data_IF_652935815608
#
_entry.id   IF_652935815608
#
_cell.length_a   1.000
_cell.length_b   1.000
_cell.length_c   1.000
_cell.angle_alpha   90.00
_cell.angle_beta   90.00
_cell.angle_gamma   90.00
#
_symmetry.space_group_name_H-M   'P 1'
#
loop_
_entity.id
_entity.type
_entity.pdbx_description
1 polymer ?
#
# COMPACT_ATOMS: atom_id res chain seq x y z
N UNK A 1 20.69 13.87 -34.08
CA UNK A 1 21.15 14.78 -33.82
C UNK A 1 20.12 15.03 -32.44
N UNK A 2 20.89 15.21 -31.13
CA UNK A 2 20.77 15.50 -29.89
C UNK A 2 20.06 16.78 -29.68
N UNK A 3 18.61 16.95 -29.87
CA UNK A 3 18.61 18.96 -29.25
C UNK A 3 18.85 18.58 -27.79
N UNK A 4 19.92 19.75 -27.56
CA UNK A 4 20.41 19.75 -26.14
C UNK A 4 19.35 20.78 -25.66
N UNK A 5 18.54 20.22 -24.79
CA UNK A 5 17.37 21.64 -24.10
C UNK A 5 18.52 23.29 -23.79
N UNK A 6 17.93 23.89 -23.93
CA UNK A 6 18.85 24.70 -23.54
C UNK A 6 18.39 25.41 -22.30
N UNK A 7 19.04 24.91 -21.53
CA UNK A 7 18.85 25.29 -19.77
C UNK A 7 18.75 26.72 -19.35
N UNK A 8 18.12 27.77 -19.10
CA UNK A 8 17.85 29.38 -18.65
C UNK A 8 18.48 29.54 -17.58
N UNK A 9 18.87 30.77 -17.23
CA UNK A 9 19.22 31.23 -15.94
C UNK A 9 17.88 31.54 -14.93
N UNK A 10 18.36 30.69 -13.71
CA UNK A 10 16.95 30.67 -12.62
C UNK A 10 16.90 31.70 -11.71
N UNK A 11 18.01 32.61 -12.22
CA UNK A 11 18.32 33.73 -10.63
C UNK A 11 16.47 34.60 -11.16
N UNK A 12 16.02 34.97 -9.80
CA UNK A 12 14.54 36.01 -10.04
C UNK A 12 14.99 37.04 -10.20
N UNK A 13 16.62 37.76 -10.51
CA UNK A 13 16.85 39.87 -10.30
C UNK A 13 18.11 39.09 -11.50
N UNK A 14 18.14 38.38 -12.19
CA UNK A 14 18.64 38.53 -13.57
C UNK A 14 18.85 39.55 -14.45
N UNK A 15 20.10 40.41 -14.22
CA UNK A 15 19.99 41.51 -15.57
C UNK A 15 19.49 41.24 -17.14
N UNK A 16 19.66 39.92 -17.35
CA UNK A 16 19.75 39.63 -18.79
C UNK A 16 18.43 39.12 -19.18
N UNK A 17 17.35 38.74 -18.15
CA UNK A 17 15.73 38.58 -18.06
C UNK A 17 16.43 36.86 -17.51
N UNK A 18 16.40 36.17 -18.66
CA UNK A 18 16.81 34.59 -18.43
C UNK A 18 17.58 34.00 -19.30
N UNK A 19 18.78 34.24 -19.91
CA UNK A 19 19.70 33.96 -20.60
C UNK A 19 19.70 32.36 -20.42
N UNK A 20 20.07 31.44 -22.10
CA UNK A 20 20.69 30.44 -22.05
C UNK A 20 21.95 30.07 -20.88
N UNK A 21 22.12 29.24 -19.99
CA UNK A 21 23.00 29.23 -18.39
C UNK A 21 23.49 27.70 -19.08
N UNK A 22 24.83 27.55 -18.93
CA UNK A 22 25.52 26.51 -18.57
C UNK A 22 26.38 26.27 -17.08
N UNK A 23 26.38 27.64 -16.44
CA UNK A 23 27.09 27.33 -15.11
C UNK A 23 26.28 26.79 -14.03
N UNK A 24 26.14 25.81 -13.33
CA UNK A 24 25.54 24.93 -12.70
C UNK A 24 26.24 25.30 -10.98
N UNK A 25 25.14 25.70 -10.22
CA UNK A 25 25.66 25.20 -8.50
C UNK A 25 26.62 24.58 -8.22
N UNK A 26 27.91 25.25 -8.08
CA UNK A 26 29.37 24.31 -7.35
C UNK A 26 28.77 23.20 -6.62
N UNK A 27 27.83 23.15 -5.62
CA UNK A 27 27.56 22.16 -4.40
C UNK A 27 26.53 21.25 -5.04
N UNK A 28 25.66 21.85 -5.58
CA UNK A 28 24.66 20.89 -6.22
C UNK A 28 25.17 19.76 -7.69
N UNK A 29 26.46 20.49 -8.25
CA UNK A 29 26.72 19.58 -8.78
C UNK A 29 27.95 18.63 -8.41
N UNK A 30 28.35 18.88 -7.44
CA UNK A 30 29.48 17.90 -6.40
C UNK A 30 28.33 16.86 -5.84
N UNK A 31 27.04 17.28 -5.76
CA UNK A 31 26.08 16.61 -4.59
C UNK A 31 25.46 15.41 -5.45
N UNK A 32 25.79 15.76 -7.12
CA UNK A 32 24.99 15.33 -8.15
C UNK A 32 23.45 15.44 -8.05
N UNK A 33 22.91 17.03 -7.84
CA UNK A 33 21.90 17.41 -8.05
C UNK A 33 21.78 18.13 -9.01
N UNK A 34 20.93 17.77 -9.87
CA UNK A 34 20.67 18.77 -11.44
C UNK A 34 19.48 19.36 -11.35
N UNK A 35 19.75 20.65 -11.68
CA UNK A 35 18.47 21.46 -12.57
C UNK A 35 18.73 22.99 -11.70
N UNK A 36 20.11 23.36 -11.06
CA UNK A 36 20.34 24.97 -10.66
C UNK A 36 21.48 25.51 -11.23
N UNK A 37 21.17 26.38 -12.36
CA UNK A 37 22.08 27.22 -13.57
C UNK A 37 21.44 28.45 -13.18
N UNK A 38 22.50 29.20 -13.30
CA UNK A 38 22.91 30.59 -13.49
C UNK A 38 23.83 31.05 -14.27
N UNK A 39 23.53 32.31 -15.26
CA UNK A 39 24.23 33.05 -16.41
C UNK A 39 25.68 33.63 -15.84
N UNK A 40 25.69 33.62 -14.63
CA UNK A 40 27.04 34.66 -14.25
C UNK A 40 26.31 34.48 -12.62
N UNK A 41 27.98 35.16 -12.08
CA UNK A 41 28.48 34.49 -10.29
C UNK A 41 27.73 35.86 -9.81
N UNK A 42 27.36 36.76 -10.28
CA UNK A 42 26.50 38.11 -9.92
C UNK A 42 24.85 37.25 -10.02
N UNK A 43 24.94 36.75 -10.87
CA UNK A 43 23.26 35.80 -10.97
C UNK A 43 23.32 35.13 -9.63
N UNK A 44 24.10 34.01 -9.42
CA UNK A 44 23.81 33.00 -8.62
C UNK A 44 24.36 34.10 -6.93
N UNK A 45 24.73 34.85 -6.95
CA UNK A 45 25.12 35.71 -5.52
C UNK A 45 23.66 36.77 -5.34
N UNK A 46 23.12 37.19 -6.37
CA UNK A 46 21.87 38.28 -6.16
C UNK A 46 21.23 37.45 -5.97
N UNK A 47 20.52 36.21 -6.24
CA UNK A 47 19.74 34.68 -6.03
C UNK A 47 20.15 34.47 -4.42
N UNK A 48 21.12 34.63 -3.91
CA UNK A 48 21.79 34.21 -2.67
C UNK A 48 21.63 35.49 -1.39
N UNK A 49 21.17 37.13 -1.51
CA UNK A 49 21.26 37.77 -0.97
C UNK A 49 19.79 38.83 -0.80
N UNK A 50 18.49 38.57 -1.62
CA UNK A 50 17.27 39.21 -1.00
C UNK A 50 16.27 38.60 0.08
N UNK A 51 15.40 39.33 0.51
CA UNK A 51 14.46 39.14 2.11
C UNK A 51 13.92 38.48 1.62
N UNK A 52 13.26 38.78 -0.05
CA UNK A 52 12.22 37.54 -0.48
C UNK A 52 12.44 36.47 -0.63
N UNK A 53 13.79 36.63 -1.38
CA UNK A 53 14.52 34.98 -1.85
C UNK A 53 15.34 33.94 -0.23
N UNK A 54 15.05 34.32 0.99
CA UNK A 54 15.56 34.52 1.93
C UNK A 54 14.63 32.38 2.51
N UNK A 55 13.61 32.35 1.54
CA UNK A 55 12.65 31.31 1.33
C UNK A 55 12.82 30.18 1.01
N UNK A 56 13.53 30.81 -0.43
CA UNK A 56 14.16 29.72 -1.48
C UNK A 56 15.93 29.41 -1.25
N UNK A 57 16.28 30.36 -0.56
CA UNK A 57 17.80 29.74 0.15
C UNK A 57 17.71 28.75 1.28
N UNK A 58 16.73 28.68 2.17
CA UNK A 58 16.68 27.70 3.20
C UNK A 58 15.73 26.29 2.39
N UNK A 59 15.28 26.56 1.40
CA UNK A 59 14.71 25.24 0.39
C UNK A 59 15.96 24.90 0.10
N UNK A 60 17.02 25.53 -0.79
CA UNK A 60 17.75 25.52 -1.65
C UNK A 60 18.88 24.74 -0.71
N UNK A 61 19.32 25.37 0.56
CA UNK A 61 20.77 25.02 1.32
C UNK A 61 19.52 23.43 2.06
N UNK A 62 18.62 23.38 2.22
CA UNK A 62 18.22 21.88 2.92
C UNK A 62 18.15 21.14 1.95
N UNK A 63 18.63 21.27 0.11
CA UNK A 63 18.36 20.02 -0.08
C UNK A 63 20.07 20.07 -0.27
N UNK A 64 20.79 21.02 -0.20
CA UNK A 64 21.68 20.66 0.18
C UNK A 64 22.42 19.43 1.43
N UNK A 65 21.97 19.71 2.50
CA UNK A 65 21.96 19.52 3.66
C UNK A 65 20.90 18.09 3.90
N UNK A 66 19.82 17.79 3.14
CA UNK A 66 19.41 16.61 2.88
C UNK A 66 20.35 15.42 2.10
N UNK A 67 20.96 15.77 0.81
CA UNK A 67 21.67 15.31 0.18
C UNK A 67 23.20 15.04 0.79
N UNK A 68 23.67 16.09 1.88
CA UNK A 68 24.88 15.83 2.43
C UNK A 68 24.77 15.32 3.92
N UNK A 69 23.40 14.88 4.22
CA UNK A 69 23.34 13.99 5.34
C UNK A 69 22.34 12.75 4.45
N UNK A 70 22.85 12.21 3.93
CA UNK A 70 22.14 10.56 3.54
C UNK A 70 22.57 9.59 5.15
N UNK A 71 21.23 8.83 5.31
CA UNK A 71 21.45 8.41 6.83
C UNK A 71 22.33 7.91 6.78
N UNK A 72 23.28 7.64 8.10
CA UNK A 72 25.00 7.13 8.53
C UNK A 72 24.28 5.65 8.11
N UNK A 73 23.70 5.04 7.84
CA UNK A 73 23.47 3.79 7.22
C UNK A 73 23.47 3.28 6.26
N UNK A 74 23.33 4.39 5.26
CA UNK A 74 23.46 3.98 4.06
C UNK A 74 22.20 4.08 3.48
N UNK A 75 21.03 4.46 4.09
CA UNK A 75 19.95 4.48 3.54
C UNK A 75 19.54 6.27 2.76
N UNK A 76 18.06 5.92 2.03
CA UNK A 76 18.34 7.26 1.46
C UNK A 76 16.62 7.27 0.50
N UNK A 77 15.73 8.52 0.20
CA UNK A 77 14.47 8.89 0.23
C UNK A 77 14.89 9.01 -1.76
N UNK A 78 14.37 7.72 -2.54
CA UNK A 78 14.48 7.98 -4.06
C UNK A 78 13.90 9.05 -4.66
N UNK A 79 12.75 9.74 -3.71
CA UNK A 79 11.46 11.03 -4.06
C UNK A 79 11.81 12.24 -3.27
N UNK A 80 13.53 12.92 -3.16
CA UNK A 80 13.94 13.80 -2.84
C UNK A 80 12.41 15.01 -2.47
N UNK A 81 12.21 15.48 -4.45
CA UNK A 81 10.99 16.58 -4.52
C UNK A 81 10.23 16.05 -4.54
N UNK A 82 9.75 14.74 -4.03
CA UNK A 82 7.78 14.56 -4.39
C UNK A 82 7.37 15.38 -2.85
N UNK A 83 6.03 15.75 -2.87
CA UNK A 83 5.68 16.26 -2.08
C UNK A 83 4.20 15.37 -1.37
N UNK A 84 5.10 15.03 0.08
CA UNK A 84 4.44 13.99 0.51
C UNK A 84 3.24 14.58 1.62
N UNK A 85 2.61 13.90 1.50
CA UNK A 85 1.10 14.40 2.65
C UNK A 85 1.35 14.54 3.94
N UNK A 86 2.10 13.23 4.48
CA UNK A 86 2.69 13.21 5.89
C UNK A 86 3.90 13.04 6.37
N UNK A 87 4.09 12.47 7.23
CA UNK A 87 6.05 12.36 8.32
C UNK A 87 6.35 10.92 7.32
N UNK A 88 5.55 10.06 6.71
CA UNK A 88 5.99 9.01 6.37
C UNK A 88 7.23 9.38 4.98
N UNK A 89 8.17 8.64 4.75
CA UNK A 89 9.17 8.95 3.55
C UNK A 89 9.54 7.35 3.71
N UNK A 90 10.07 7.19 2.16
CA UNK A 90 10.43 5.39 1.69
C UNK A 90 11.82 5.78 2.13
N UNK A 91 12.22 4.40 2.54
CA UNK A 91 13.65 4.47 3.08
C UNK A 91 14.86 3.05 2.21
N UNK A 92 14.95 3.86 1.29
CA UNK A 92 15.85 2.82 0.54
C UNK A 92 17.47 2.74 0.58
N UNK A 93 18.34 1.79 0.03
CA UNK A 93 17.75 1.06 -0.67
C UNK A 93 16.92 -0.73 -0.47
N UNK A 94 15.93 -0.80 -1.38
CA UNK A 94 15.05 -1.75 -1.12
C UNK A 94 15.86 -3.35 -0.89
N UNK A 95 15.29 -3.91 -0.43
CA UNK A 95 16.78 -5.30 -0.32
C UNK A 95 16.30 -6.31 -1.39
N UNK A 96 16.89 -7.06 -2.38
CA UNK A 96 16.96 -7.53 -3.23
C UNK A 96 15.16 -8.60 -2.71
N UNK A 97 14.65 -9.13 -4.56
CA UNK A 97 13.91 -9.47 -4.16
C UNK A 97 14.05 -11.35 -4.06
N UNK A 98 13.42 -11.65 -3.04
CA UNK A 98 13.55 -12.95 -2.24
C UNK A 98 13.36 -13.96 -3.28
N UNK A 99 14.03 -15.28 -3.53
CA UNK A 99 13.85 -15.92 -4.16
C UNK A 99 12.85 -17.15 -3.41
N UNK A 100 11.79 -17.26 -4.55
CA UNK A 100 10.63 -18.46 -4.40
C UNK A 100 11.65 -20.11 -4.92
N UNK A 101 11.56 -21.07 -4.32
CA UNK A 101 11.80 -22.09 -4.30
C UNK A 101 11.37 -22.32 -5.73
N UNK A 102 12.17 -23.58 -6.37
CA UNK A 102 11.37 -23.93 -8.00
C UNK A 102 10.24 -25.09 -7.66
N UNK A 103 10.22 -26.17 -6.64
CA UNK A 103 9.03 -26.62 -6.49
C UNK A 103 7.62 -26.20 -6.18
N UNK A 104 7.51 -24.89 -6.11
CA UNK A 104 6.30 -24.24 -5.06
C UNK A 104 5.42 -23.40 -6.59
N UNK A 105 4.51 -24.22 -7.02
CA UNK A 105 3.61 -23.59 -8.06
C UNK A 105 3.52 -22.24 -7.63
N UNK A 106 3.42 -21.86 -8.97
CA UNK A 106 3.84 -20.10 -9.36
C UNK A 106 2.26 -19.69 -9.72
N UNK A 107 1.54 -18.36 -9.52
CA UNK A 107 0.60 -18.31 -10.59
C UNK A 107 1.20 -17.22 -11.72
N UNK A 108 0.67 -16.85 -12.73
CA UNK A 108 1.09 -16.69 -14.45
C UNK A 108 1.48 -15.79 -14.19
N UNK A 109 1.51 -14.46 -13.53
CA UNK A 109 2.69 -13.21 -13.85
C UNK A 109 3.49 -13.46 -12.86
N UNK A 110 4.35 -14.47 -11.99
CA UNK A 110 5.34 -14.50 -11.38
C UNK A 110 6.38 -14.46 -12.06
N UNK A 111 6.52 -15.26 -13.07
CA UNK A 111 7.45 -15.25 -14.11
C UNK A 111 7.77 -14.65 -15.30
N UNK A 112 6.86 -13.76 -15.10
CA UNK A 112 7.12 -12.32 -15.92
C UNK A 112 7.76 -10.94 -15.81
N UNK A 113 8.33 -10.59 -17.04
CA UNK A 113 8.95 -9.40 -16.49
C UNK A 113 7.78 -8.42 -16.55
N UNK A 114 7.05 -8.11 -17.17
CA UNK A 114 5.49 -7.43 -16.54
C UNK A 114 4.71 -7.04 -15.45
N UNK A 115 5.06 -8.66 -15.36
CA UNK A 115 3.96 -9.03 -14.17
C UNK A 115 2.81 -9.09 -14.21
N UNK A 116 2.21 -9.02 -15.20
CA UNK A 116 0.98 -9.13 -15.97
C UNK A 116 -0.10 -10.68 -15.56
N UNK A 117 -0.86 -10.20 -14.87
CA UNK A 117 -1.98 -11.66 -14.77
C UNK A 117 -2.96 -11.73 -16.08
N UNK A 118 -2.29 -12.82 -16.78
CA UNK A 118 -2.96 -12.37 -17.83
C UNK A 118 -4.14 -12.97 -17.77
N UNK A 119 -4.51 -14.19 -17.04
CA UNK A 119 -5.83 -15.01 -16.10
C UNK A 119 -6.83 -14.09 -16.12
N UNK A 120 -6.42 -12.98 -15.41
CA UNK A 120 -7.19 -12.05 -14.72
C UNK A 120 -7.71 -11.28 -15.62
N UNK A 121 -6.98 -10.77 -16.57
CA UNK A 121 -6.65 -10.04 -18.04
C UNK A 121 -8.24 -10.92 -18.76
N UNK A 122 -7.88 -11.65 -19.24
CA UNK A 122 -9.24 -12.83 -20.08
C UNK A 122 -10.11 -12.92 -19.22
N UNK A 123 -10.66 -12.87 -17.96
CA UNK A 123 -11.77 -12.78 -17.34
C UNK A 123 -12.09 -11.84 -16.81
N UNK A 124 -11.96 -10.58 -17.59
CA UNK A 124 -12.67 -9.20 -17.12
C UNK A 124 -13.79 -8.79 -17.27
N UNK A 125 -14.83 -8.23 -16.85
CA UNK A 125 -15.81 -8.36 -17.22
C UNK A 125 -16.83 -9.81 -17.00
N UNK A 126 -16.36 -10.72 -17.15
CA UNK A 126 -16.94 -11.66 -16.06
C UNK A 126 -17.54 -11.72 -15.50
N UNK A 127 -19.05 -12.56 -14.80
CA UNK A 127 -19.60 -12.28 -13.56
C UNK A 127 -18.57 -13.40 -12.49
N UNK A 128 -18.99 -12.81 -11.19
CA UNK A 128 -18.57 -13.47 -9.97
C UNK A 128 -18.75 -14.90 -10.20
N UNK A 129 -17.87 -15.73 -9.56
CA UNK A 129 -17.19 -17.16 -10.00
C UNK A 129 -18.05 -17.87 -8.74
N UNK A 130 -18.86 -18.77 -8.78
CA UNK A 130 -19.32 -19.82 -8.07
C UNK A 130 -18.38 -20.77 -7.75
N UNK A 131 -17.82 -21.10 -6.43
CA UNK A 131 -16.71 -22.09 -6.77
C UNK A 131 -17.45 -23.61 -6.91
N UNK A 132 -16.60 -24.49 -6.99
CA UNK A 132 -17.20 -26.16 -6.58
C UNK A 132 -17.10 -26.41 -5.25
N UNK A 133 -17.51 -27.55 -4.93
CA UNK A 133 -17.23 -28.19 -3.35
C UNK A 133 -15.53 -28.32 -3.17
N UNK A 134 -14.73 -29.13 -4.12
CA UNK A 134 -13.51 -28.96 -4.57
C UNK A 134 -12.42 -28.06 -4.41
N UNK A 135 -13.17 -26.84 -4.87
CA UNK A 135 -12.59 -25.54 -5.07
C UNK A 135 -12.69 -25.08 -4.00
N UNK A 136 -13.71 -24.98 -3.02
CA UNK A 136 -13.98 -24.13 -1.68
C UNK A 136 -13.10 -25.04 -0.71
N UNK A 137 -12.92 -26.45 -0.59
CA UNK A 137 -11.53 -26.94 0.02
C UNK A 137 -10.45 -26.42 0.05
N UNK A 138 -9.87 -26.08 -1.22
CA UNK A 138 -8.98 -25.30 -1.48
C UNK A 138 -8.71 -23.82 -1.03
N UNK A 139 -10.04 -23.14 -0.94
CA UNK A 139 -9.79 -22.05 -0.47
C UNK A 139 -9.78 -21.76 0.82
N UNK A 140 -10.44 -22.81 1.51
CA UNK A 140 -10.12 -23.10 3.33
C UNK A 140 -8.85 -23.27 3.53
N UNK A 141 -8.01 -23.77 3.19
CA UNK A 141 -6.68 -24.82 3.34
C UNK A 141 -5.61 -23.52 3.19
N UNK A 142 -5.75 -22.73 1.90
CA UNK A 142 -5.22 -21.00 1.19
C UNK A 142 -5.20 -20.49 2.57
N UNK A 143 -6.77 -19.65 2.77
CA UNK A 143 -6.79 -19.03 3.92
C UNK A 143 -6.36 -19.37 5.25
N UNK A 144 -6.40 -20.82 5.55
CA UNK A 144 -5.85 -21.13 6.92
C UNK A 144 -4.52 -21.03 6.94
N UNK A 145 -4.04 -21.14 5.67
CA UNK A 145 -2.81 -20.85 5.91
C UNK A 145 -2.05 -19.14 5.73
N UNK A 146 -2.69 -18.38 5.30
CA UNK A 146 -2.90 -17.02 5.02
C UNK A 146 -3.15 -16.62 6.44
N UNK A 147 -4.20 -17.08 7.39
CA UNK A 147 -3.91 -16.89 8.83
C UNK A 147 -2.80 -17.05 9.45
N UNK A 148 -2.23 -18.19 9.44
CA UNK A 148 -0.73 -18.78 10.06
C UNK A 148 0.26 -17.76 9.99
N UNK A 149 0.13 -17.46 8.47
CA UNK A 149 1.40 -16.36 8.10
C UNK A 149 1.23 -14.77 8.80
N UNK A 150 0.35 -14.30 8.71
CA UNK A 150 -0.13 -13.16 9.48
C UNK A 150 0.04 -13.27 10.42
N UNK A 151 -0.91 -14.07 11.64
CA UNK A 151 -0.59 -14.15 12.72
C UNK A 151 0.90 -14.18 13.52
N UNK A 152 1.75 -15.03 12.63
CA UNK A 152 3.67 -15.00 12.21
C UNK A 152 4.59 -13.50 12.41
N UNK A 153 3.41 -12.87 11.06
CA UNK A 153 4.27 -11.64 11.29
C UNK A 153 3.73 -10.86 12.31
N UNK A 154 2.45 -10.80 12.30
CA UNK A 154 1.79 -9.72 13.95
C UNK A 154 2.87 -10.23 14.74
N UNK A 155 3.35 -11.49 15.46
CA UNK A 155 4.08 -11.43 16.36
C UNK A 155 5.63 -11.38 16.70
N UNK A 156 5.66 -10.61 15.36
CA UNK A 156 7.60 -9.82 14.93
C UNK A 156 6.82 -8.06 14.42
N UNK A 157 5.66 -7.52 15.20
CA UNK A 157 5.64 -6.40 15.33
C UNK A 157 5.78 -5.82 16.84
N UNK A 158 7.21 -5.03 16.25
CA UNK A 158 7.90 -3.99 18.03
C UNK A 158 8.03 -2.71 17.48
N UNK A 159 8.61 -2.10 18.10
CA UNK A 159 9.71 -0.92 17.86
C UNK A 159 11.37 -1.57 16.90
N UNK A 160 11.86 -0.44 16.19
CA UNK A 160 13.09 -1.08 15.75
C UNK A 160 12.83 -1.62 14.76
N UNK A 161 11.91 -2.72 14.71
CA UNK A 161 11.80 -4.04 13.44
C UNK A 161 11.51 -3.19 12.10
N UNK A 162 12.32 -3.58 11.14
CA UNK A 162 11.96 -3.21 9.66
C UNK A 162 10.74 -3.51 9.52
N UNK A 163 10.23 -2.70 8.31
CA UNK A 163 9.05 -4.14 7.34
C UNK A 163 9.93 -4.66 6.45
N UNK A 164 11.13 -4.44 5.80
CA UNK A 164 11.59 -5.31 4.87
C UNK A 164 12.16 -6.98 5.69
N UNK A 165 12.11 -6.61 7.20
CA UNK A 165 12.44 -7.78 8.34
C UNK A 165 10.98 -8.36 8.24
N UNK A 166 9.77 -7.57 8.27
CA UNK A 166 8.61 -8.46 8.14
C UNK A 166 8.50 -9.24 7.44
N UNK A 167 8.60 -8.67 5.86
CA UNK A 167 8.73 -9.07 4.49
C UNK A 167 9.46 -10.42 4.31
N UNK A 168 10.55 -10.34 4.95
CA UNK A 168 11.55 -11.92 5.20
C UNK A 168 10.63 -12.68 6.09
N UNK A 169 10.10 -12.46 6.71
CA UNK A 169 9.51 -13.44 7.67
C UNK A 169 8.41 -13.88 7.49
N UNK A 170 7.47 -13.07 6.53
CA UNK A 170 5.72 -13.21 5.69
C UNK A 170 6.56 -13.98 4.32
N UNK A 171 7.46 -13.95 3.31
CA UNK A 171 8.27 -14.82 2.90
C UNK A 171 8.68 -16.03 3.11
N UNK A 172 9.30 -16.09 4.05
CA UNK A 172 9.81 -17.66 4.67
C UNK A 172 8.90 -18.46 5.27
N UNK A 173 7.63 -17.70 6.15
CA UNK A 173 6.54 -18.52 6.48
C UNK A 173 5.64 -18.81 5.28
N UNK A 174 5.60 -18.25 4.44
CA UNK A 174 4.98 -18.73 3.27
C UNK A 174 6.01 -19.89 2.46
N UNK A 175 6.55 -19.36 2.55
CA UNK A 175 7.93 -20.88 1.77
C UNK A 175 7.57 -22.23 2.34
N UNK A 176 7.49 -22.42 3.47
CA UNK A 176 7.64 -23.13 4.70
C UNK A 176 6.37 -23.86 4.24
N UNK A 177 5.19 -23.40 4.23
CA UNK A 177 3.74 -24.00 3.65
C UNK A 177 3.89 -23.84 2.66
N UNK A 178 4.87 -24.13 1.33
CA UNK A 178 4.83 -24.65 0.27
C UNK A 178 3.76 -23.91 -0.45
N UNK A 179 3.74 -22.56 -0.34
CA UNK A 179 2.74 -21.25 -0.79
C UNK A 179 4.04 -20.22 -1.71
N UNK A 180 3.12 -19.45 -2.55
CA UNK A 180 4.05 -18.26 -2.94
C UNK A 180 2.91 -17.34 -2.94
N UNK A 181 3.70 -16.28 -2.27
CA UNK A 181 3.85 -14.79 -1.65
C UNK A 181 2.86 -13.93 -2.94
N UNK A 182 1.54 -14.09 -2.90
CA UNK A 182 0.37 -13.75 -4.18
C UNK A 182 1.19 -12.16 -4.69
N UNK A 183 1.80 -11.29 -3.79
CA UNK A 183 1.92 -9.62 -4.49
C UNK A 183 3.20 -9.59 -4.90
N UNK A 184 4.28 -11.04 -4.84
CA UNK A 184 5.52 -10.87 -5.39
C UNK A 184 5.49 -10.84 -6.78
N UNK A 185 5.96 -10.10 -7.52
CA UNK A 185 5.84 -9.94 -8.95
C UNK A 185 4.42 -9.66 -9.87
N UNK A 186 3.52 -9.34 -8.89
CA UNK A 186 1.88 -9.18 -9.36
C UNK A 186 2.36 -7.30 -9.89
N UNK A 187 1.89 -7.37 -11.00
CA UNK A 187 2.01 -5.83 -11.62
C UNK A 187 2.88 -5.30 -11.50
N UNK A 188 4.56 -6.24 -11.05
CA UNK A 188 5.70 -5.41 -10.72
C UNK A 188 5.95 -5.19 -9.31
N UNK A 189 4.92 -5.41 -8.29
CA UNK A 189 4.76 -5.18 -6.84
C UNK A 189 6.37 -5.78 -6.64
N UNK A 190 7.62 -4.78 -5.56
CA UNK A 190 8.57 -6.16 -5.30
C UNK A 190 8.83 -6.60 -4.01
N UNK A 191 7.92 -6.89 -3.11
CA UNK A 191 8.24 -7.07 -2.32
C UNK A 191 6.73 -8.52 -1.57
N UNK A 192 7.03 -9.68 -1.14
CA UNK A 192 6.00 -10.31 -0.74
C UNK A 192 4.54 -9.91 0.06
N UNK A 193 4.30 -9.07 1.11
CA UNK A 193 3.09 -8.31 1.23
C UNK A 193 3.62 -6.90 1.53
N UNK A 194 2.56 -6.21 1.54
CA UNK A 194 2.24 -4.94 1.73
C UNK A 194 2.23 -4.47 3.42
N UNK A 195 3.18 -3.38 3.30
CA UNK A 195 3.26 -2.77 5.15
C UNK A 195 2.97 -1.49 4.98
N UNK A 196 1.67 -1.14 5.39
CA UNK A 196 0.96 0.33 5.01
C UNK A 196 0.72 0.86 7.11
N UNK A 197 1.94 2.18 6.90
CA UNK A 197 2.33 2.31 8.14
C UNK A 197 1.53 3.76 8.64
N UNK A 198 0.84 4.05 9.32
CA UNK A 198 0.09 5.87 9.57
C UNK A 198 -0.79 6.10 8.72
N UNK A 199 -0.10 7.18 8.05
CA UNK A 199 -0.77 7.35 6.79
C UNK A 199 -1.67 6.62 5.55
N UNK A 200 -0.20 5.26 5.51
CA UNK A 200 -0.16 4.49 4.21
C UNK A 200 -1.80 3.99 4.19
N UNK A 201 -2.34 4.01 2.85
CA UNK A 201 -3.63 3.51 3.44
C UNK A 201 -3.47 2.43 2.65
N UNK A 202 -2.67 1.88 2.05
CA UNK A 202 -2.51 0.46 1.87
C UNK A 202 -1.38 0.11 0.45
N UNK A 203 -1.11 -0.77 0.27
CA UNK A 203 0.15 -1.42 -0.53
C UNK A 203 1.26 -0.49 -0.44
N UNK A 204 1.74 -0.23 0.88
CA UNK A 204 3.02 0.14 1.20
C UNK A 204 4.28 -0.99 0.86
N UNK A 205 5.13 -0.27 0.53
CA UNK A 205 6.41 -1.83 0.47
C UNK A 205 7.07 -1.55 1.54
N UNK A 206 7.49 -2.97 1.99
CA UNK A 206 8.35 -3.71 3.04
C UNK A 206 9.69 -2.39 2.24
N UNK A 207 10.22 -1.72 3.24
CA UNK A 207 11.56 -0.96 3.07
C UNK A 207 12.47 -0.87 4.39
N UNK A 208 13.90 -0.02 4.27
CA UNK A 208 14.70 -0.04 5.83
C UNK A 208 13.71 1.05 6.87
N UNK A 209 12.56 1.11 6.85
CA UNK A 209 11.83 1.85 7.92
C UNK A 209 11.69 1.03 8.86
N UNK A 210 12.58 1.50 10.10
CA UNK A 210 12.21 0.46 11.63
C UNK A 210 10.88 1.33 11.93
N UNK A 211 9.95 0.66 12.33
CA UNK A 211 8.70 0.85 13.09
C UNK A 211 8.85 1.67 14.27
N UNK A 212 8.50 2.21 14.52
CA UNK A 212 8.57 3.46 16.50
C UNK A 212 7.06 3.21 16.74
N UNK A 213 7.69 3.08 18.04
CA UNK A 213 6.78 3.43 19.43
C UNK A 213 5.64 3.85 18.60
N UNK A 214 4.34 4.07 19.18
CA UNK A 214 3.15 4.61 18.93
C UNK A 214 2.75 4.36 17.43
N UNK A 215 3.70 4.19 16.51
CA UNK A 215 3.11 3.43 15.03
C UNK A 215 2.12 2.65 15.33
N UNK A 216 1.07 2.89 14.06
CA UNK A 216 0.15 1.63 13.95
C UNK A 216 0.65 1.14 12.36
N UNK A 217 0.26 -0.05 12.23
CA UNK A 217 0.76 -1.06 10.99
C UNK A 217 -0.19 -1.80 10.34
N UNK A 218 -1.06 -1.77 8.73
CA UNK A 218 -1.14 -3.03 8.52
C UNK A 218 -0.44 -3.80 8.12
N UNK A 219 -0.44 -4.98 8.19
CA UNK A 219 0.25 -6.15 7.15
C UNK A 219 -0.47 -6.82 6.61
N UNK A 220 -0.52 -6.81 5.16
CA UNK A 220 -1.43 -7.16 3.87
C UNK A 220 -0.87 -8.64 3.57
N UNK A 221 -1.25 -9.78 3.67
CA UNK A 221 -1.27 -11.16 3.65
C UNK A 221 -1.96 -11.85 2.78
N UNK A 222 -0.93 -11.99 1.25
CA UNK A 222 -1.97 -12.70 0.16
C UNK A 222 -1.02 -14.23 -0.33
N UNK A 223 -1.42 -15.37 -0.45
CA UNK A 223 -0.41 -16.26 -0.50
C UNK A 223 -1.10 -17.46 -1.52
N UNK A 224 -0.46 -18.06 -2.59
CA UNK A 224 -1.32 -19.00 -3.73
C UNK A 224 -0.96 -20.17 -3.33
N UNK A 225 -1.78 -21.06 -3.19
CA UNK A 225 -1.42 -22.42 -2.57
C UNK A 225 -2.51 -23.58 -3.57
N UNK A 226 -1.97 -24.20 -4.47
CA UNK A 226 -2.31 -25.22 -4.91
C UNK A 226 -3.87 -24.86 -6.12
N UNK A 227 -3.27 -23.77 -6.47
CA UNK A 227 -4.15 -22.99 -8.01
C UNK A 227 -4.81 -21.96 -7.38
N UNK A 228 -4.78 -21.62 -5.90
CA UNK A 228 -6.10 -20.60 -5.18
C UNK A 228 -5.26 -19.62 -4.26
N UNK A 229 -5.58 -18.47 -4.71
CA UNK A 229 -5.15 -17.13 -4.10
C UNK A 229 -5.96 -17.23 -2.27
N UNK A 230 -5.43 -16.58 -1.09
CA UNK A 230 -6.17 -16.59 -0.18
C UNK A 230 -5.78 -14.72 0.38
N UNK A 231 -6.78 -14.02 0.64
CA UNK A 231 -6.52 -12.74 0.84
C UNK A 231 -6.76 -12.05 2.40
N UNK A 232 -6.17 -11.50 3.44
CA UNK A 232 -6.73 -11.27 4.50
C UNK A 232 -5.40 -10.28 5.15
N UNK A 233 -6.06 -8.94 6.20
CA UNK A 233 -5.15 -8.43 6.34
C UNK A 233 -5.67 -7.56 8.32
N UNK A 234 -4.56 -6.94 8.79
CA UNK A 234 -4.81 -6.27 10.06
C UNK A 234 -3.92 -5.28 10.47
N UNK A 235 -4.87 -4.74 11.00
CA UNK A 235 -3.76 -3.58 11.52
C UNK A 235 -3.26 -3.63 12.86
N UNK A 236 -2.08 -3.34 13.34
CA UNK A 236 -1.06 -3.74 14.83
C UNK A 236 -0.48 -2.48 15.35
N UNK A 237 -0.74 -2.38 16.79
CA UNK A 237 -0.35 -1.15 17.39
C UNK A 237 1.15 -1.85 17.36
N UNK A 238 2.05 -0.91 17.28
CA UNK A 238 3.86 -0.53 17.57
C UNK A 238 3.87 -0.08 18.54
N UNK A 239 3.86 -1.31 20.04
CA UNK A 239 4.51 -0.62 21.21
C UNK A 239 3.11 0.21 21.73
N UNK A 240 3.33 1.07 22.46
CA UNK A 240 2.04 1.45 23.00
C UNK A 240 1.70 2.68 22.44
N UNK A 241 0.12 3.07 21.68
CA UNK A 241 -0.32 4.03 20.66
C UNK A 241 -1.58 4.58 21.55
N UNK A 242 -1.55 5.75 21.23
CA UNK A 242 -2.29 7.00 21.30
C UNK A 242 -4.03 6.11 21.50
N UNK A 243 -4.71 7.41 22.23
CA UNK A 243 -6.59 6.81 22.09
C UNK A 243 -6.77 7.08 20.45
N UNK A 244 -6.65 7.88 20.19
CA UNK A 244 -7.51 8.29 18.76
C UNK A 244 -6.70 6.84 17.40
N UNK A 245 -5.63 6.15 17.73
CA UNK A 245 -5.14 4.88 16.96
C UNK A 245 -5.97 4.19 17.21
N UNK A 246 -5.97 3.69 18.47
CA UNK A 246 -6.32 2.97 19.22
C UNK A 246 -7.93 2.95 19.03
N UNK A 247 -8.94 4.02 19.34
CA UNK A 247 -10.31 4.18 18.81
C UNK A 247 -10.35 3.69 16.89
N UNK A 248 -9.42 4.44 16.47
CA UNK A 248 -9.15 4.23 14.41
C UNK A 248 -9.22 2.62 14.17
N UNK A 249 -8.26 1.95 14.91
CA UNK A 249 -7.89 0.68 14.87
C UNK A 249 -9.29 -0.36 15.20
N UNK A 250 -10.14 0.25 16.31
CA UNK A 250 -11.77 -0.68 16.53
C UNK A 250 -12.91 -0.38 15.93
N UNK A 251 -12.74 1.04 15.42
CA UNK A 251 -13.73 1.13 14.43
C UNK A 251 -13.34 0.65 13.12
N UNK A 252 -12.92 0.49 12.66
CA UNK A 252 -12.00 0.00 11.32
C UNK A 252 -12.69 -1.80 11.49
N UNK A 253 -12.19 -2.20 12.53
CA UNK A 253 -12.57 -3.57 12.85
C UNK A 253 -14.33 -3.64 13.19
N UNK A 254 -14.78 -2.76 13.55
CA UNK A 254 -16.63 -2.64 13.83
C UNK A 254 -16.78 -2.26 12.37
N UNK A 255 -17.00 -1.95 11.54
CA UNK A 255 -17.20 -1.65 9.95
C UNK A 255 -16.96 -2.98 9.34
N UNK A 256 -15.74 -3.14 9.80
CA UNK A 256 -15.49 -4.52 9.29
C UNK A 256 -16.43 -5.89 9.25
N UNK A 257 -16.72 -5.98 10.89
CA UNK A 257 -17.82 -6.77 11.24
C UNK A 257 -19.36 -6.58 10.47
N UNK A 258 -19.64 -4.88 10.41
CA UNK A 258 -20.70 -4.78 10.26
C UNK A 258 -20.92 -5.10 8.49
N UNK A 259 -19.85 -5.08 7.81
CA UNK A 259 -19.89 -5.69 6.29
C UNK A 259 -20.25 -7.16 6.07
N UNK A 260 -19.45 -7.79 7.30
CA UNK A 260 -19.74 -9.73 6.97
C UNK A 260 -20.74 -9.42 7.64
N UNK A 261 -21.49 -8.99 8.70
CA UNK A 261 -23.13 -9.33 9.35
C UNK A 261 -24.00 -9.23 8.26
N UNK A 262 -23.92 -8.43 6.94
CA UNK A 262 -24.65 -8.23 5.73
C UNK A 262 -24.71 -9.40 5.14
N UNK A 263 -23.38 -9.99 4.65
CA UNK A 263 -23.23 -10.93 3.76
C UNK A 263 -24.17 -12.23 4.48
N UNK A 264 -24.99 -12.39 2.75
CA UNK A 264 -25.69 -13.84 2.64
C UNK A 264 -26.49 -13.98 1.26
N UNK A 265 -26.91 -15.12 0.79
CA UNK A 265 -27.33 -15.71 -0.31
C UNK A 265 -28.59 -14.32 -0.67
N UNK A 266 -28.29 -13.76 -1.94
CA UNK A 266 -29.57 -12.65 -2.31
C UNK A 266 -29.18 -11.14 -1.49
N UNK A 267 -28.44 -11.17 -0.53
CA UNK A 267 -27.60 -9.98 -0.56
C UNK A 267 -27.58 -9.19 -1.66
N UNK A 268 -27.46 -7.96 -1.86
CA UNK A 268 -26.65 -7.27 -2.82
C UNK A 268 -25.16 -6.34 -2.31
N UNK A 269 -24.14 -6.54 -3.30
CA UNK A 269 -23.00 -6.34 -2.98
C UNK A 269 -22.75 -4.74 -2.63
N UNK A 270 -23.84 -4.13 -3.38
CA UNK A 270 -24.11 -2.28 -2.44
C UNK A 270 -24.39 -2.17 -1.67
N UNK A 271 -25.00 -2.83 -0.55
CA UNK A 271 -25.12 -2.77 0.75
C UNK A 271 -24.21 -2.88 1.59
N UNK A 272 -23.09 -3.23 1.02
CA UNK A 272 -22.03 -3.37 2.46
C UNK A 272 -21.76 -1.99 2.53
N UNK A 273 -21.68 -1.34 1.55
CA UNK A 273 -21.21 0.13 1.99
C UNK A 273 -22.25 0.56 2.51
N UNK A 274 -23.11 0.80 3.07
CA UNK A 274 -24.58 0.99 3.73
C UNK A 274 -24.51 0.40 4.92
N UNK A 275 -23.71 -0.28 5.25
CA UNK A 275 -23.70 -0.72 6.48
C UNK A 275 -22.53 -0.18 7.11
N UNK A 276 -21.70 -0.38 5.94
CA UNK A 276 -20.16 0.59 6.99
C UNK A 276 -19.81 1.90 7.25
N UNK A 277 -20.49 2.55 6.56
CA UNK A 277 -20.49 3.70 6.38
C UNK A 277 -21.08 5.06 7.96
N UNK A 278 -22.30 4.51 8.05
CA UNK A 278 -22.56 4.82 9.36
C UNK A 278 -21.75 4.54 10.47
N UNK A 279 -21.60 3.70 10.71
CA UNK A 279 -20.13 2.97 11.68
C UNK A 279 -18.79 3.95 11.84
N UNK A 280 -18.45 4.10 10.73
CA UNK A 280 -17.06 4.83 10.44
C UNK A 280 -17.55 6.53 10.79
N UNK A 281 -18.41 7.17 10.43
CA UNK A 281 -19.04 8.31 10.08
C UNK A 281 -19.09 8.46 11.69
N UNK A 282 -19.67 7.96 12.74
CA UNK A 282 -20.31 8.49 14.07
C UNK A 282 -19.38 8.64 14.74
N UNK A 283 -18.32 7.53 14.29
CA UNK A 283 -16.59 7.74 14.64
C UNK A 283 -15.64 8.82 14.48
N UNK A 284 -16.53 9.81 13.53
CA UNK A 284 -15.63 10.41 13.42
C UNK A 284 -14.36 10.56 11.98
N UNK A 285 -14.59 8.54 11.46
CA UNK A 285 -14.11 8.57 10.04
C UNK A 285 -14.54 8.39 8.93
N UNK A 286 -13.91 8.83 7.99
CA UNK A 286 -14.26 9.12 6.25
C UNK A 286 -13.87 7.39 5.64
N UNK A 287 -14.24 6.99 4.67
CA UNK A 287 -14.34 5.76 4.17
C UNK A 287 -13.64 5.93 2.72
N UNK A 288 -12.26 5.38 2.30
CA UNK A 288 -11.86 5.38 1.21
C UNK A 288 -12.63 4.64 0.22
N UNK A 289 -12.38 5.63 -1.04
CA UNK A 289 -13.11 5.42 -2.10
C UNK A 289 -12.46 4.90 -3.10
N UNK A 290 -11.21 5.17 -3.37
CA UNK A 290 -10.33 4.65 -4.28
C UNK A 290 -10.74 3.28 -4.38
N UNK A 291 -10.45 2.57 -3.17
CA UNK A 291 -9.97 0.91 -3.28
C UNK A 291 -11.03 -0.07 -2.58
N UNK A 292 -11.28 -1.11 -2.89
CA UNK A 292 -12.34 -2.31 -2.96
C UNK A 292 -11.55 -3.52 -2.90
N UNK A 293 -12.59 -4.10 -2.11
CA UNK A 293 -13.07 -5.16 -1.89
C UNK A 293 -13.39 -6.06 -3.19
N UNK A 294 -12.44 -7.27 -3.28
CA UNK A 294 -13.03 -7.95 -4.48
C UNK A 294 -13.05 -9.52 -4.49
N UNK A 295 -13.51 -9.95 -5.75
CA UNK A 295 -13.62 -11.62 -5.80
C UNK A 295 -12.30 -12.19 -5.46
N UNK A 296 -11.89 -12.96 -4.66
CA UNK A 296 -10.83 -14.00 -5.06
C UNK A 296 -10.94 -15.17 -4.99
N UNK A 297 -10.22 -16.13 -5.75
CA UNK A 297 -10.15 -17.83 -5.90
C UNK A 297 -8.69 -17.96 -6.78
N UNK A 298 -9.05 -18.69 -7.71
CA UNK A 298 -8.16 -18.95 -8.46
C UNK A 298 -7.42 -17.84 -9.43
N UNK A 299 -7.59 -16.92 -9.16
CA UNK A 299 -7.30 -15.33 -9.76
C UNK A 299 -7.40 -14.24 -8.33
N UNK A 300 -6.12 -13.72 -8.35
CA UNK A 300 -6.08 -12.81 -7.32
C UNK A 300 -6.73 -11.57 -7.24
N UNK A 301 -7.00 -10.81 -7.90
CA UNK A 301 -8.45 -10.23 -8.39
C UNK A 301 -9.46 -10.19 -9.31
N UNK A 302 -10.63 -10.37 -8.74
CA UNK A 302 -11.60 -11.00 -10.05
C UNK A 302 -13.28 -10.03 -9.35
N UNK A 303 -14.07 -10.04 -10.26
CA UNK A 303 -15.17 -10.05 -9.85
C UNK A 303 -15.64 -10.50 -8.74
N UNK A 304 -16.48 -10.11 -7.58
CA UNK A 304 -17.01 -8.70 -7.89
C UNK A 304 -15.93 -7.77 -7.07
N UNK A 305 -16.01 -6.24 -7.90
CA UNK A 305 -15.52 -5.23 -6.76
C UNK A 305 -16.25 -4.75 -5.62
N UNK A 306 -16.48 -4.38 -4.70
CA UNK A 306 -16.91 -4.36 -3.56
C UNK A 306 -16.92 -3.08 -3.01
N UNK A 307 -17.41 -1.84 -3.04
CA UNK A 307 -16.83 -0.51 -2.27
C UNK A 307 -17.43 -0.66 -1.24
N UNK A 308 -16.52 0.14 -0.14
CA UNK A 308 -17.05 0.19 1.20
C UNK A 308 -17.55 1.27 1.42
N UNK A 309 -18.13 2.22 0.60
CA UNK A 309 -18.98 3.83 0.90
C UNK A 309 -20.12 3.71 0.27
N UNK A 310 -21.39 4.21 1.34
CA UNK A 310 -22.56 4.19 0.73
C UNK A 310 -22.73 4.83 -0.18
N UNK A 311 -24.34 4.33 -0.77
CA UNK A 311 -24.36 4.99 -2.23
C UNK A 311 -23.74 4.71 -3.07
N UNK A 312 -22.87 4.14 -3.37
CA UNK A 312 -22.45 3.21 -4.62
C UNK A 312 -23.07 2.93 -5.67
N UNK A 313 -22.72 2.55 -6.95
CA UNK A 313 -23.10 1.53 -7.88
C UNK A 313 -22.27 0.21 -8.32
N UNK A 314 -22.87 -0.45 -6.88
CA UNK A 314 -21.70 -1.92 -7.09
C UNK A 314 -23.08 -2.84 -7.86
N UNK A 315 -22.84 -3.40 -8.68
CA UNK A 315 -23.51 -4.53 -9.39
C UNK A 315 -23.41 -6.13 -8.79
N UNK A 316 -25.00 -6.64 -8.67
CA UNK A 316 -24.33 -8.06 -8.28
C UNK A 316 -25.32 -8.18 -6.83
N UNK A 317 -25.88 -9.31 -6.76
CA UNK A 317 -25.89 -10.42 -5.48
C UNK A 317 -24.94 -11.48 -5.07
N UNK A 318 -25.25 -11.46 -4.20
CA UNK A 318 -24.32 -12.89 -3.15
C UNK A 318 -24.96 -13.84 -4.01
N UNK A 319 -24.14 -15.09 -4.33
CA UNK A 319 -24.68 -16.09 -4.38
C UNK A 319 -23.97 -17.18 -3.68
N UNK A 320 -24.24 -18.67 -3.23
CA UNK A 320 -23.79 -19.71 -2.48
C UNK A 320 -22.66 -20.00 -2.90
N UNK A 321 -21.02 -20.35 -2.76
CA UNK A 321 -20.22 -20.57 -3.07
C UNK A 321 -19.22 -19.63 -3.58
N UNK A 322 -19.65 -18.08 -4.08
CA UNK A 322 -18.97 -17.08 -3.86
C UNK A 322 -17.96 -17.12 -3.24
N UNK A 323 -16.40 -16.40 -3.19
CA UNK A 323 -15.49 -16.06 -2.40
C UNK A 323 -14.78 -14.57 -2.44
N UNK A 324 -14.87 -14.10 -1.93
CA UNK A 324 -14.80 -13.13 -1.78
C UNK A 324 -13.83 -11.78 -0.73
N UNK A 325 -12.73 -10.66 -1.15
CA UNK A 325 -12.49 -9.92 -0.12
C UNK A 325 -13.24 -9.08 0.35
N UNK A 326 -13.47 -9.10 1.62
CA UNK A 326 -13.73 -7.90 2.63
C UNK A 326 -13.28 -6.95 3.05
N UNK A 327 -12.71 -5.25 2.75
CA UNK A 327 -11.60 -4.41 3.12
C UNK A 327 -12.20 -3.49 3.79
N UNK A 328 -11.99 -2.95 4.50
CA UNK A 328 -12.00 -1.42 4.48
C UNK A 328 -10.65 -0.66 5.34
N UNK A 329 -10.77 0.60 4.48
CA UNK A 329 -9.73 1.57 4.86
C UNK A 329 -10.46 2.84 5.46
N UNK A 330 -10.40 2.93 6.78
CA UNK A 330 -10.18 4.16 6.94
C UNK A 330 -9.63 5.48 7.54
N UNK A 331 -9.81 6.76 7.14
CA UNK A 331 -8.76 7.50 7.81
C UNK A 331 -10.01 8.91 8.05
N UNK A 332 -9.36 9.64 8.40
CA UNK A 332 -10.29 11.56 8.43
C UNK A 332 -10.95 12.09 6.83
N UNK A 333 -10.05 11.92 6.31
CA UNK A 333 -10.67 11.84 4.73
C UNK A 333 -10.44 10.60 3.83
N UNK A 334 -11.49 10.92 2.97
CA UNK A 334 -11.34 9.30 2.10
C UNK A 334 -11.14 9.89 0.39
N UNK A 335 -9.93 10.60 0.16
CA UNK A 335 -9.63 11.32 -0.94
C UNK A 335 -7.59 10.29 -0.62
N UNK A 336 -7.29 10.41 -2.07
CA UNK A 336 -6.04 9.54 -1.76
C UNK A 336 -4.24 9.98 -2.58
N UNK A 337 -3.77 9.98 -2.29
CA UNK A 337 -2.09 10.81 -3.10
C UNK A 337 -1.62 9.28 -3.13
N UNK A 338 -1.04 8.93 -4.23
CA UNK A 338 0.13 8.07 -4.72
C UNK A 338 1.48 8.05 -4.54
N UNK A 339 2.16 7.92 -4.41
CA UNK A 339 3.84 7.41 -4.45
C UNK A 339 4.53 7.41 -5.87
N UNK A 340 5.51 7.67 -5.99
CA UNK A 340 6.09 7.75 -7.31
C UNK A 340 6.80 6.18 -7.36
N UNK A 341 6.86 5.45 -6.43
CA UNK A 341 6.71 3.98 -6.57
C UNK A 341 5.52 3.38 -7.40
N UNK A 342 4.54 3.75 -7.76
CA UNK A 342 3.73 2.98 -8.46
C UNK A 342 2.83 2.65 -7.52
N UNK A 343 2.50 2.53 -6.05
CA UNK A 343 2.17 1.43 -5.51
C UNK A 343 1.63 1.98 -4.29
N UNK A 344 2.34 2.66 -3.60
CA UNK A 344 1.86 3.25 -1.70
C UNK A 344 1.10 4.30 -1.89
N UNK A 345 -0.07 3.97 -1.31
CA UNK A 345 -1.06 5.04 -1.18
C UNK A 345 -1.29 5.99 -0.09
N UNK A 346 -1.66 6.57 -0.30
CA UNK A 346 -1.52 7.54 1.54
C UNK A 346 -3.02 8.25 1.48
N UNK A 347 -3.15 9.14 2.70
CA UNK A 347 -4.27 9.67 2.51
C UNK A 347 -3.94 10.81 2.48
N UNK A 348 -4.10 12.34 1.66
CA UNK A 348 -4.11 13.55 1.11
C UNK A 348 -3.59 14.24 2.14
N UNK A 349 -4.20 14.25 3.56
CA UNK A 349 -4.27 14.88 4.55
C UNK A 349 -3.44 14.80 5.59
N UNK A 350 -2.46 13.42 5.47
CA UNK A 350 -1.27 12.94 6.21
C UNK A 350 -1.83 12.34 7.18
N UNK A 351 -3.06 12.11 7.79
CA UNK A 351 -3.73 11.71 8.91
C UNK A 351 -3.42 10.20 9.06
N UNK A 352 -3.08 9.16 10.05
CA UNK A 352 -3.55 7.67 9.79
C UNK A 352 -4.67 7.50 8.91
N UNK A 353 -4.63 5.95 8.53
CA UNK A 353 -5.20 5.14 8.13
C UNK A 353 -4.96 3.77 8.49
N UNK A 354 -6.44 2.89 8.92
CA UNK A 354 -6.29 1.80 9.14
C UNK A 354 -6.87 0.62 8.52
N UNK A 355 -6.57 -0.71 8.04
CA UNK A 355 -7.34 -1.38 7.59
C UNK A 355 -7.63 -3.09 7.95
N UNK A 356 -8.87 -3.39 7.78
CA UNK A 356 -8.79 -4.79 8.16
C UNK A 356 -9.40 -5.59 6.93
N UNK A 357 -9.19 -6.79 6.76
CA UNK A 357 -9.75 -7.71 5.87
C UNK A 357 -10.53 -8.89 6.30
N UNK A 358 -10.90 -9.98 5.57
CA UNK A 358 -11.27 -11.13 5.79
C UNK A 358 -11.75 -11.48 4.15
N UNK A 359 -11.30 -12.80 3.91
CA UNK A 359 -11.51 -13.72 2.94
C UNK A 359 -13.20 -14.56 2.81
N UNK A 360 -13.90 -14.42 2.33
CA UNK A 360 -16.00 -15.08 2.68
C UNK A 360 -15.71 -15.57 1.62
N UNK A 361 -16.40 -16.49 2.62
CA UNK A 361 -17.36 -17.64 1.61
C UNK A 361 -19.01 -17.20 1.67
N UNK A 362 -19.52 -17.09 0.52
CA UNK A 362 -20.97 -17.12 0.65
C UNK A 362 -21.61 -18.30 0.56
N UNK A 363 -22.46 -18.55 1.97
CA UNK A 363 -23.05 -20.85 2.03
C UNK A 363 -24.09 -20.55 2.07
N UNK A 364 -25.01 -21.26 1.89
CA UNK A 364 -26.36 -21.46 1.36
C UNK A 364 -27.58 -20.76 2.62
N UNK A 365 -26.79 -20.24 3.55
CA UNK A 365 -27.44 -19.68 4.40
C UNK A 365 -27.24 -18.34 5.33
N UNK A 366 -25.79 -18.24 4.52
CA UNK A 366 -25.21 -16.98 5.38
C UNK A 366 -23.59 -17.07 4.65
N UNK A 367 -22.91 -16.75 5.71
CA UNK A 367 -21.21 -16.40 5.39
C UNK A 367 -20.65 -17.26 6.31
N UNK A 368 -19.22 -17.97 5.53
CA UNK A 368 -18.28 -18.45 6.47
C UNK A 368 -16.92 -17.79 6.36
N UNK A 369 -16.56 -17.12 7.29
CA UNK A 369 -15.03 -16.49 7.42
C UNK A 369 -13.70 -16.79 6.76
N UNK A 370 -13.13 -17.41 6.00
CA UNK A 370 -12.54 -18.51 5.71
C UNK A 370 -10.74 -18.19 6.44
N UNK A 371 -10.77 -16.84 6.43
CA UNK A 371 -9.63 -16.24 7.02
C UNK A 371 -9.72 -15.96 8.98
N UNK A 372 -10.62 -16.41 9.56
CA UNK A 372 -11.42 -16.13 11.23
C UNK A 372 -9.81 -16.77 11.74
N UNK A 373 -9.39 -15.95 13.09
CA UNK A 373 -8.58 -16.64 13.82
C UNK A 373 -9.27 -17.75 14.41
N UNK A 374 -8.70 -18.59 14.76
CA UNK A 374 -8.90 -20.22 15.12
C UNK A 374 -9.59 -20.23 16.23
N UNK A 375 -9.60 -19.13 17.23
CA UNK A 375 -10.42 -18.71 18.81
C UNK A 375 -11.73 -18.21 18.42
N UNK A 376 -12.00 -17.37 16.90
CA UNK A 376 -13.06 -17.01 16.49
C UNK A 376 -14.22 -17.77 16.15
N UNK A 377 -14.89 -18.36 17.16
CA UNK A 377 -16.07 -18.99 16.63
C UNK A 377 -17.08 -18.14 16.45
N UNK A 378 -17.68 -17.83 15.23
CA UNK A 378 -18.93 -16.92 15.17
C UNK A 378 -19.89 -17.99 15.83
#
# INVERSE_FOLDING_TARGET
MSSTSVVLCQSTNCPHGNPPSRLECPTCSKLGIRGSFFCGQECFKADSASQFTQINQKTHKLVHDLVRAPAQDGTFNPFPNYAFSGTMRPVYPLSPKRQVPAYIPRPDYALREDGVPISEMRKLGHPPRTLRPDEIEKMRTACRLGREVLDIAASHVRPGITTDNIDAIVHQATIDRNAYPSPLGYRKFPKSVCTSVNEVICHGIPDQRKLREGDIVNLDISLYYQGFHSDLNATYPVGKIDEDSAKLIRTTRECLDAAIKVCKPGALFRDIGKAIEPVARVNGCAVVRTYTGHGVNDLFHTAPNIPHYAKNKAVGTMKPGMASKQMINLGTNWDTQHWDDSWTATTIDGKRSAQFEETLLITETGVEVLTAEASTIV
#
